data_IF_725532895318
#
_entry.id   IF_725532895318
#
_cell.length_a   1.000
_cell.length_b   1.000
_cell.length_c   1.000
_cell.angle_alpha   90.00
_cell.angle_beta   90.00
_cell.angle_gamma   90.00
#
_symmetry.space_group_name_H-M   'P 1'
#
loop_
_entity.id
_entity.type
_entity.pdbx_description
1 polymer ?
#
# COMPACT_ATOMS: atom_id res chain seq x y z
N UNK A 1 7.47 -24.34 -25.46
CA UNK A 1 7.70 -23.69 -24.04
C UNK A 1 6.93 -22.43 -24.45
N UNK A 2 6.72 -22.21 -23.30
CA UNK A 2 6.17 -20.42 -23.27
C UNK A 2 7.41 -19.68 -23.36
N UNK A 3 7.24 -18.67 -23.68
CA UNK A 3 8.96 -17.81 -22.93
C UNK A 3 8.28 -16.66 -22.33
N UNK A 4 8.93 -16.72 -20.83
CA UNK A 4 8.31 -15.82 -20.21
C UNK A 4 8.76 -14.79 -20.27
N UNK A 5 7.93 -13.32 -20.11
CA UNK A 5 8.54 -12.22 -20.11
C UNK A 5 8.69 -11.76 -18.70
N UNK A 6 9.99 -10.93 -18.16
CA UNK A 6 10.26 -10.47 -16.99
C UNK A 6 9.18 -9.36 -16.99
N UNK A 7 7.95 -9.33 -15.91
CA UNK A 7 7.66 -8.56 -15.62
C UNK A 7 7.73 -7.47 -14.07
N UNK A 8 8.68 -6.62 -13.92
CA UNK A 8 9.36 -5.83 -12.75
C UNK A 8 8.32 -5.07 -12.53
N UNK A 9 8.17 -4.61 -11.74
CA UNK A 9 6.66 -4.24 -10.58
C UNK A 9 6.81 -2.70 -10.85
N UNK A 10 6.28 -2.03 -11.19
CA UNK A 10 6.18 -0.53 -11.38
C UNK A 10 4.84 0.78 -11.10
N UNK A 11 5.19 1.19 -9.94
CA UNK A 11 3.85 2.07 -9.39
C UNK A 11 3.66 3.00 -9.99
N UNK A 12 3.17 3.77 -10.86
CA UNK A 12 3.19 4.94 -11.52
C UNK A 12 3.15 5.94 -10.29
N UNK A 13 3.26 7.17 -10.68
CA UNK A 13 4.42 8.43 -9.60
C UNK A 13 2.53 8.80 -9.17
N UNK A 14 1.86 9.08 -10.38
CA UNK A 14 0.47 9.60 -10.33
C UNK A 14 -0.69 8.33 -9.00
N UNK A 15 -0.26 7.51 -9.02
CA UNK A 15 -0.83 6.21 -8.14
C UNK A 15 0.05 6.55 -6.58
N UNK A 16 1.24 7.09 -6.79
CA UNK A 16 1.79 7.39 -5.18
C UNK A 16 1.06 8.48 -4.87
N UNK A 17 1.20 9.58 -5.88
CA UNK A 17 0.42 10.96 -5.08
C UNK A 17 -0.98 10.94 -5.21
N UNK A 18 -1.52 10.58 -5.82
CA UNK A 18 -3.21 9.81 -5.08
C UNK A 18 -3.16 9.44 -4.03
N UNK A 19 -2.71 8.20 -4.08
CA UNK A 19 -2.28 7.78 -2.66
C UNK A 19 -2.27 8.49 -1.58
N UNK A 20 -1.47 9.40 -1.15
CA UNK A 20 -0.54 10.64 -0.66
C UNK A 20 -1.54 11.48 -0.28
N UNK A 21 -2.30 11.91 -1.40
CA UNK A 21 -3.34 12.88 -1.08
C UNK A 21 -4.57 12.10 -0.29
N UNK A 22 -5.10 11.28 -0.62
CA UNK A 22 -6.33 10.44 -0.08
C UNK A 22 -5.96 10.16 1.44
N UNK A 23 -4.59 10.09 1.94
CA UNK A 23 -4.30 9.83 2.83
C UNK A 23 -4.27 10.99 3.96
N UNK A 24 -3.72 11.73 3.36
CA UNK A 24 -3.79 13.27 3.86
C UNK A 24 -5.19 13.66 4.16
N UNK A 25 -6.62 13.42 3.23
CA UNK A 25 -7.87 13.93 3.75
C UNK A 25 -8.59 13.01 4.42
N UNK A 26 -7.73 12.13 4.69
CA UNK A 26 -8.68 11.23 6.02
C UNK A 26 -9.71 11.76 6.79
N UNK A 27 -10.83 11.30 6.49
CA UNK A 27 -12.14 12.12 7.62
C UNK A 27 -11.88 11.33 8.69
N UNK A 28 -11.93 11.63 10.27
CA UNK A 28 -11.76 10.53 11.17
C UNK A 28 -12.71 10.22 11.96
N UNK A 29 -13.78 9.40 12.08
CA UNK A 29 -14.86 8.86 13.31
C UNK A 29 -14.80 9.62 14.77
N UNK A 30 -15.30 9.62 15.26
CA UNK A 30 -15.21 9.83 16.72
C UNK A 30 -15.08 7.99 17.44
N UNK A 31 -14.11 8.58 18.38
CA UNK A 31 -14.22 6.93 18.68
C UNK A 31 -13.48 6.60 20.32
N UNK A 32 -15.25 6.93 20.35
CA UNK A 32 -15.45 7.23 22.09
C UNK A 32 -15.88 6.25 22.57
N UNK A 33 -14.78 6.03 23.98
CA UNK A 33 -14.34 4.96 24.75
C UNK A 33 -14.12 3.66 24.50
N UNK A 34 -12.96 4.00 23.36
CA UNK A 34 -12.17 2.80 22.88
C UNK A 34 -10.66 2.78 23.44
N UNK A 35 -10.14 3.40 24.60
CA UNK A 35 -8.89 3.91 24.62
C UNK A 35 -8.14 2.41 25.08
N UNK A 36 -8.88 0.78 24.93
CA UNK A 36 -8.59 0.00 25.02
C UNK A 36 -8.56 -1.04 24.22
N UNK A 37 -9.23 -0.56 22.93
CA UNK A 37 -9.03 -1.08 21.85
C UNK A 37 -10.14 -2.06 21.63
N UNK A 38 -11.01 -2.35 22.53
CA UNK A 38 -12.02 -3.34 22.97
C UNK A 38 -12.84 -3.26 21.51
N UNK A 39 -13.21 -2.08 20.98
CA UNK A 39 -14.24 -2.17 19.55
C UNK A 39 -13.37 -1.91 18.61
N UNK A 40 -12.52 -2.43 18.79
CA UNK A 40 -11.31 -2.79 16.80
C UNK A 40 -10.39 -1.59 17.56
N UNK A 41 -9.06 -1.96 16.23
CA UNK A 41 -8.47 -0.77 16.12
C UNK A 41 -8.51 0.94 16.37
N UNK A 42 -7.94 1.29 17.64
CA UNK A 42 -8.14 2.41 18.07
C UNK A 42 -7.78 3.77 16.74
N UNK A 43 -8.72 4.54 17.27
CA UNK A 43 -8.11 6.04 16.24
C UNK A 43 -6.96 6.42 15.88
N UNK A 44 -5.85 6.27 16.97
CA UNK A 44 -4.97 6.84 17.34
C UNK A 44 -3.97 5.99 16.50
N UNK A 45 -4.07 4.64 16.60
CA UNK A 45 -3.35 3.92 15.72
C UNK A 45 -3.52 4.16 14.59
N UNK A 46 -4.47 4.43 14.05
CA UNK A 46 -4.59 4.79 12.65
C UNK A 46 -3.84 5.78 12.34
N UNK A 47 -4.19 6.93 13.05
CA UNK A 47 -3.86 8.36 12.48
C UNK A 47 -1.98 8.36 12.10
N UNK A 48 -1.47 7.45 13.38
CA UNK A 48 -0.33 7.42 13.27
C UNK A 48 0.07 6.53 11.86
N UNK A 49 -0.57 5.30 11.75
CA UNK A 49 -0.14 4.42 10.94
C UNK A 49 -0.58 5.63 9.48
N UNK A 50 -1.55 6.18 9.34
CA UNK A 50 -1.87 6.90 8.26
C UNK A 50 -0.73 8.17 7.86
N UNK A 51 -0.14 8.53 8.71
CA UNK A 51 1.36 9.41 9.14
C UNK A 51 2.24 8.87 8.48
N UNK A 52 2.77 7.66 8.82
CA UNK A 52 3.43 6.92 8.59
C UNK A 52 3.78 6.59 7.03
N UNK A 53 2.59 6.03 6.42
CA UNK A 53 2.38 5.97 5.13
C UNK A 53 1.56 7.24 4.14
N UNK A 54 1.39 8.08 4.89
CA UNK A 54 1.71 9.15 3.37
C UNK A 54 2.99 9.94 3.63
N UNK A 55 3.95 9.68 4.51
CA UNK A 55 4.71 10.82 4.78
C UNK A 55 6.52 10.01 4.72
N UNK A 56 6.55 8.74 5.61
CA UNK A 56 7.21 8.25 6.66
C UNK A 56 8.03 7.06 5.42
N UNK A 57 6.89 6.38 4.86
CA UNK A 57 6.76 5.16 4.03
C UNK A 57 7.87 5.38 2.92
N UNK A 58 8.92 5.08 2.30
CA UNK A 58 9.88 4.83 1.34
C UNK A 58 8.69 3.89 0.37
N UNK A 59 7.64 4.20 -0.63
CA UNK A 59 7.38 3.14 -1.38
C UNK A 59 8.36 3.20 -2.78
N UNK A 60 9.31 3.89 -2.77
CA UNK A 60 10.72 3.20 -4.24
C UNK A 60 11.36 2.60 -3.55
N UNK A 61 11.57 2.62 -1.84
CA UNK A 61 12.29 1.21 -1.54
C UNK A 61 11.52 0.01 -1.53
N UNK A 62 10.34 -0.05 -1.24
CA UNK A 62 9.65 -1.25 -1.40
C UNK A 62 9.87 -1.73 -2.90
N UNK A 63 9.64 -0.65 -3.52
CA UNK A 63 9.57 -0.86 -5.09
C UNK A 63 10.98 -1.66 -5.49
N UNK A 64 12.07 -1.19 -4.71
CA UNK A 64 13.05 -1.94 -4.97
C UNK A 64 13.30 -3.07 -4.71
N UNK A 65 13.59 -3.17 -3.20
CA UNK A 65 13.15 -4.76 -2.92
C UNK A 65 12.37 -5.69 -3.33
N UNK A 66 11.41 -5.30 -4.25
CA UNK A 66 10.19 -6.79 -4.38
C UNK A 66 11.06 -7.03 -6.16
N UNK A 67 11.48 -5.73 -6.50
CA UNK A 67 12.55 -5.83 -7.83
C UNK A 67 13.76 -6.49 -7.74
N UNK A 68 13.79 -6.86 -6.09
CA UNK A 68 15.88 -7.82 -6.41
C UNK A 68 15.32 -8.95 -6.66
N UNK A 69 13.33 -9.94 -7.07
CA UNK A 69 13.67 -10.82 -7.38
C UNK A 69 13.18 -10.71 -8.84
N UNK A 70 13.64 -11.51 -9.93
CA UNK A 70 12.72 -11.62 -10.79
C UNK A 70 10.74 -11.98 -10.79
N UNK A 71 10.04 -10.71 -11.63
CA UNK A 71 9.21 -11.26 -11.80
C UNK A 71 8.55 -11.27 -12.58
N UNK A 72 7.23 -12.42 -12.92
CA UNK A 72 6.98 -12.79 -14.22
C UNK A 72 5.38 -13.26 -14.21
N UNK A 73 4.83 -12.92 -15.55
CA UNK A 73 3.45 -12.37 -15.29
C UNK A 73 2.64 -14.06 -16.44
N UNK A 74 2.11 -14.85 -16.47
CA UNK A 74 1.26 -16.08 -16.72
C UNK A 74 -0.03 -16.10 -16.71
N UNK A 75 -0.29 -16.56 -17.79
CA UNK A 75 -2.28 -17.00 -18.07
C UNK A 75 -2.34 -18.12 -17.98
N UNK A 76 -3.34 -18.22 -16.54
CA UNK A 76 -4.02 -19.35 -16.89
C UNK A 76 -5.58 -19.83 -17.49
N UNK A 77 -5.85 -20.20 -18.21
CA UNK A 77 -7.07 -20.31 -18.60
C UNK A 77 -8.07 -19.12 -18.44
N UNK A 78 -7.02 -17.96 -19.27
CA UNK A 78 -7.85 -16.35 -19.74
C UNK A 78 -7.46 -16.22 -17.93
N UNK A 79 -7.21 -16.26 -17.03
CA UNK A 79 -6.76 -15.89 -16.10
C UNK A 79 -5.20 -15.29 -16.20
N UNK A 80 -5.18 -13.71 -16.16
CA UNK A 80 -3.83 -13.15 -16.04
C UNK A 80 -3.32 -12.99 -14.83
#
# INVERSE_FOLDING_TARGET
>A
MQTLEQTPIHVPDEVLDDLRQRLRMTKWPLDVGNDDGFYGVRRTDLQELVEYWADGFDWRAAERAMNAYEQYRVDVGDVP
#
